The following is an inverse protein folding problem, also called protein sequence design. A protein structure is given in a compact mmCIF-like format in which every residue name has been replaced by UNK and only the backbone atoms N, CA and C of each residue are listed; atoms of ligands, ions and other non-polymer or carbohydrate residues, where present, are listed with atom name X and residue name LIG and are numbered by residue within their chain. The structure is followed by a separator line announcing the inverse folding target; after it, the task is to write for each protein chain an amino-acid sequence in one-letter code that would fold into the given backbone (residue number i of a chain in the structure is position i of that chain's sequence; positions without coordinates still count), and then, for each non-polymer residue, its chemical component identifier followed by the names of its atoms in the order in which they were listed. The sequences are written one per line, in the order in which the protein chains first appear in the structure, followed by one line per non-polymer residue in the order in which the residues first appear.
data_IF_757734900147
#
_entry.id   IF_757734900147
#
_cell.length_a   1.000
_cell.length_b   1.000
_cell.length_c   1.000
_cell.angle_alpha   90.00
_cell.angle_beta   90.00
_cell.angle_gamma   90.00
#
_symmetry.space_group_name_H-M   'P 1'
#
loop_
_entity.id
_entity.type
_entity.pdbx_description
1 polymer ?
#
# COMPACT_ATOMS: atom_id res chain seq x y z
N UNK A 1 -11.29 6.64 -19.81
CA UNK A 1 -10.22 7.14 -19.15
C UNK A 1 -9.99 6.22 -18.15
N UNK A 2 -8.30 6.18 -18.40
CA UNK A 2 -7.33 5.33 -17.12
C UNK A 2 -7.48 6.34 -15.85
N UNK A 3 -7.86 5.68 -14.83
CA UNK A 3 -8.11 6.63 -13.36
C UNK A 3 -7.12 6.28 -12.43
N UNK A 4 -6.40 5.51 -13.20
CA UNK A 4 -5.09 4.20 -12.06
C UNK A 4 -4.15 3.76 -12.83
N UNK A 5 -2.56 3.37 -12.44
CA UNK A 5 -1.93 2.62 -13.08
C UNK A 5 -2.35 0.78 -12.73
N UNK A 6 -1.95 -0.10 -13.77
CA UNK A 6 -2.27 -1.23 -13.28
C UNK A 6 -1.59 -2.31 -12.75
N UNK A 7 -1.86 -3.28 -12.72
CA UNK A 7 -0.53 -3.93 -12.21
C UNK A 7 0.43 -4.45 -13.87
N UNK A 8 0.13 -4.50 -14.62
CA UNK A 8 0.94 -4.57 -15.96
C UNK A 8 1.93 -3.44 -15.99
N UNK A 9 1.84 -2.17 -15.72
CA UNK A 9 2.61 -0.93 -15.40
C UNK A 9 3.58 -1.21 -14.62
N UNK A 10 3.75 -1.96 -13.45
CA UNK A 10 4.42 -2.05 -12.59
C UNK A 10 5.20 -2.83 -12.48
N UNK A 11 4.11 -3.95 -13.12
CA UNK A 11 5.52 -5.17 -13.75
C UNK A 11 6.80 -5.36 -15.06
N UNK A 12 6.42 -3.77 -15.42
CA UNK A 12 7.41 -3.39 -16.13
C UNK A 12 8.38 -2.47 -15.50
N UNK A 13 8.53 -2.41 -14.45
CA UNK A 13 9.19 -1.79 -13.75
C UNK A 13 10.40 -2.53 -13.20
N UNK A 14 11.42 -2.02 -12.85
CA UNK A 14 13.05 -2.39 -12.67
C UNK A 14 12.82 -2.37 -11.32
N UNK A 15 13.56 -3.41 -10.29
CA UNK A 15 13.34 -3.36 -9.35
C UNK A 15 14.00 -2.44 -8.33
N UNK A 16 15.00 -1.50 -8.65
CA UNK A 16 15.11 -0.17 -8.46
C UNK A 16 14.12 0.51 -8.46
N UNK A 17 13.69 0.83 -9.78
CA UNK A 17 12.35 1.42 -10.13
C UNK A 17 11.00 1.17 -8.86
N UNK A 18 11.16 -0.26 -8.44
CA UNK A 18 10.10 -0.46 -7.54
C UNK A 18 10.59 -0.13 -6.09
N UNK A 19 11.72 0.16 -5.61
CA UNK A 19 12.36 0.38 -4.53
C UNK A 19 12.19 1.66 -4.58
N UNK A 20 12.46 2.50 -5.23
CA UNK A 20 11.89 4.52 -5.34
C UNK A 20 10.56 4.43 -5.60
N UNK A 21 9.41 3.49 -5.88
CA UNK A 21 7.99 3.91 -6.07
C UNK A 21 7.45 3.39 -4.72
N UNK A 22 8.21 2.78 -3.76
CA UNK A 22 8.07 2.04 -2.77
C UNK A 22 8.11 3.13 -1.72
N UNK A 23 9.46 4.06 -1.50
CA UNK A 23 9.86 5.40 -0.97
C UNK A 23 8.82 6.31 -1.01
N UNK A 24 8.55 6.64 -2.32
CA UNK A 24 8.03 8.10 -2.31
C UNK A 24 6.58 8.44 -2.23
N UNK A 25 6.16 6.95 -2.05
CA UNK A 25 4.80 6.54 -1.58
C UNK A 25 4.67 6.25 -0.30
N UNK A 26 3.17 7.32 -0.23
CA UNK A 26 2.61 7.28 1.40
C UNK A 26 1.30 6.85 1.13
N UNK A 27 1.40 6.00 2.06
CA UNK A 27 -0.01 5.46 1.98
C UNK A 27 -1.30 5.91 2.64
N UNK A 28 -2.18 5.96 1.84
CA UNK A 28 -3.74 6.61 2.75
C UNK A 28 -4.79 5.32 2.52
N UNK A 29 -5.47 5.86 3.59
CA UNK A 29 -7.37 4.26 3.61
C UNK A 29 -7.43 4.89 2.22
N UNK A 30 -7.92 3.32 2.27
CA UNK A 30 -8.79 3.90 0.13
C UNK A 30 -7.71 3.45 -0.85
N UNK A 31 -6.39 3.04 -0.96
CA UNK A 31 -5.68 3.58 -1.39
C UNK A 31 -5.59 1.95 -2.28
N UNK A 32 -5.08 1.58 -3.33
CA UNK A 32 -5.72 0.45 -3.98
C UNK A 32 -3.72 0.20 -4.32
N UNK A 33 -2.86 -1.04 -3.48
CA UNK A 33 -1.49 -1.52 -3.45
C UNK A 33 -1.97 -3.17 -4.22
N UNK A 34 -0.67 -3.30 -4.48
CA UNK A 34 -0.46 -4.92 -4.70
C UNK A 34 0.65 -5.65 -3.77
N UNK A 35 0.04 -6.37 -3.11
CA UNK A 35 1.53 -7.12 -2.06
C UNK A 35 2.29 -8.16 -3.12
N UNK A 36 3.17 -8.61 -2.06
CA UNK A 36 3.56 -9.48 -2.99
C UNK A 36 3.52 -10.92 -1.66
N UNK A 37 3.32 -11.75 -2.15
CA UNK A 37 3.19 -12.54 -0.91
C UNK A 37 4.12 -14.01 -0.93
N UNK A 38 4.79 -14.31 -0.07
CA UNK A 38 4.79 -15.80 -0.55
C UNK A 38 4.29 -16.72 -0.29
N UNK A 39 3.70 -17.60 -1.28
CA UNK A 39 2.84 -18.46 -1.39
C UNK A 39 3.60 -20.18 -0.91
N UNK A 40 4.49 -20.32 -1.53
CA UNK A 40 5.61 -21.24 -1.01
C UNK A 40 6.94 -20.89 -0.80
N UNK A 41 7.23 -21.29 0.17
CA UNK A 41 8.92 -20.82 0.63
C UNK A 41 10.09 -21.77 0.02
N UNK A 42 9.68 -23.69 -0.17
CA UNK A 42 10.25 -23.95 -1.00
C UNK A 42 10.80 -23.88 -2.24
N UNK A 43 9.62 -23.71 -2.98
CA UNK A 43 9.47 -23.52 -4.24
C UNK A 43 10.23 -21.61 -4.63
N UNK A 44 10.15 -20.99 -3.28
CA UNK A 44 10.27 -19.53 -3.65
C UNK A 44 9.05 -18.52 -4.41
N UNK A 45 8.41 -19.66 -4.30
CA UNK A 45 6.80 -19.27 -5.03
C UNK A 45 6.26 -17.74 -4.55
N UNK A 46 6.32 -16.87 -5.04
CA UNK A 46 5.13 -15.47 -4.77
C UNK A 46 4.01 -15.13 -5.58
N UNK A 47 3.34 -14.92 -4.71
CA UNK A 47 1.84 -14.09 -5.69
C UNK A 47 1.48 -12.88 -5.28
N UNK A 48 0.76 -12.37 -6.28
CA UNK A 48 1.03 -10.98 -6.25
C UNK A 48 -0.72 -11.01 -5.61
N UNK A 49 -1.02 -10.36 -4.39
CA UNK A 49 -2.18 -9.56 -4.66
C UNK A 49 -2.76 -8.06 -4.30
N UNK A 50 -3.78 -7.93 -5.09
CA UNK A 50 -4.31 -6.99 -5.18
C UNK A 50 -5.12 -6.52 -3.65
N UNK A 51 -5.49 -5.74 -3.42
CA UNK A 51 -6.11 -4.91 -2.44
C UNK A 51 -6.45 -3.90 -1.81
N UNK A 52 -7.22 -3.27 -0.81
CA UNK A 52 -7.38 -1.93 -1.12
C UNK A 52 -6.76 -1.64 0.94
N UNK A 53 -6.71 -0.72 0.86
CA UNK A 53 -6.17 -0.58 2.23
C UNK A 53 -6.94 -0.33 3.24
N UNK A 54 -7.83 -0.90 4.20
CA UNK A 54 -8.30 -0.62 5.12
C UNK A 54 -8.37 0.23 6.44
N UNK A 55 -6.65 0.36 6.91
CA UNK A 55 -6.13 0.47 8.08
C UNK A 55 -4.85 0.82 8.14
N UNK A 56 -4.19 1.42 8.10
CA UNK A 56 -2.58 1.60 8.38
C UNK A 56 -2.34 1.83 10.16
N UNK A 57 -1.22 0.76 10.24
CA UNK A 57 -0.93 0.65 11.94
C UNK A 57 1.18 1.10 11.40
N UNK A 58 1.49 2.32 11.80
CA UNK A 58 2.86 2.15 12.50
C UNK A 58 3.42 1.04 13.44
N UNK A 59 4.75 0.52 13.25
CA UNK A 59 5.25 -0.07 13.28
C UNK A 59 6.44 0.58 14.60
N UNK A 60 7.34 -0.20 15.23
CA UNK A 60 8.47 0.53 16.23
C UNK A 60 9.51 0.70 14.73
N UNK A 61 10.44 1.62 14.78
CA UNK A 61 11.29 1.91 13.96
C UNK A 61 10.72 2.45 12.56
N UNK A 62 9.53 3.09 12.21
CA UNK A 62 8.90 3.88 11.29
C UNK A 62 8.76 2.90 9.92
N UNK A 63 8.39 1.54 10.47
CA UNK A 63 7.77 0.56 9.84
C UNK A 63 6.14 0.52 9.60
N UNK A 64 6.08 0.61 8.47
CA UNK A 64 3.92 0.58 8.29
C UNK A 64 3.71 -0.95 7.76
N UNK A 65 2.27 -1.04 8.78
CA UNK A 65 1.71 -2.00 8.55
C UNK A 65 0.29 -1.69 7.86
N UNK A 66 -0.07 -2.46 6.84
CA UNK A 66 -1.11 -1.68 5.93
C UNK A 66 -2.38 -3.14 5.92
N UNK A 67 -3.44 -2.85 6.71
CA UNK A 67 -4.19 -3.69 6.91
C UNK A 67 -5.46 -3.69 5.82
N UNK A 68 -5.71 -5.30 5.09
CA UNK A 68 -6.85 -5.16 3.94
C UNK A 68 -8.21 -4.56 4.15
N UNK A 69 -9.03 -3.86 3.92
CA UNK A 69 -9.99 -3.30 3.73
C UNK A 69 -11.33 -5.15 4.12
N UNK A 70 -10.98 -5.66 3.49
CA UNK A 70 -11.65 -7.00 3.45
C UNK A 70 -11.88 -7.35 4.79
N UNK A 71 -10.53 -7.50 5.58
CA UNK A 71 -10.79 -8.16 6.91
C UNK A 71 -11.08 -6.86 8.20
N UNK A 72 -11.48 -5.98 7.60
CA UNK A 72 -11.52 -5.23 8.70
C UNK A 72 -13.18 -4.85 9.08
N UNK A 73 -13.54 -4.99 10.25
CA UNK A 73 -14.91 -5.08 10.73
C UNK A 73 -15.59 -3.74 10.33
N UNK A 74 -16.71 -4.32 9.83
CA UNK A 74 -17.65 -3.37 9.37
C UNK A 74 -17.98 -2.40 10.65
N UNK A 75 -17.81 -1.18 10.15
CA UNK A 75 -18.53 -0.04 11.27
C UNK A 75 -20.08 -0.33 11.29
N UNK A 76 -20.38 -0.24 10.24
CA UNK A 76 -22.26 -0.35 10.35
C UNK A 76 -22.92 -1.68 11.05
N UNK A 77 -21.68 -2.47 11.85
CA UNK A 77 -22.72 -3.05 12.55
C UNK A 77 -21.86 -3.19 14.62
N UNK A 78 -21.72 -2.29 14.73
CA UNK A 78 -21.73 -1.99 16.20
C UNK A 78 -22.85 -2.50 17.08
N UNK A 79 -23.54 -3.60 16.96
CA UNK A 79 -24.61 -3.67 17.94
C UNK A 79 -23.63 -3.40 18.92
N UNK A 80 -23.91 -2.37 20.18
CA UNK A 80 -23.54 -2.58 21.71
C UNK A 80 -24.34 -3.23 22.49
N UNK A 81 -23.09 -4.60 22.50
CA UNK A 81 -23.38 -5.24 23.58
C UNK A 81 -22.46 -4.86 24.49
N UNK A 82 -23.24 -3.76 25.46
CA UNK A 82 -22.96 -4.00 27.36
C UNK A 82 -22.30 -5.37 27.49
N UNK A 83 -20.98 -5.52 28.11
CA UNK A 83 -20.76 -6.21 28.93
C UNK A 83 -20.13 -5.80 30.00
N UNK A 84 -21.30 -5.04 31.22
CA UNK A 84 -21.34 -5.32 32.32
C UNK A 84 -19.87 -5.83 33.06
N UNK A 85 -19.57 -5.23 34.33
CA UNK A 85 -18.67 -5.04 35.42
C UNK A 85 -19.01 -6.57 36.13
N UNK A 86 -17.40 -6.86 36.38
CA UNK A 86 -17.32 -7.91 37.60
C UNK A 86 -15.94 -7.99 37.93
N UNK A 87 -15.83 -6.87 38.88
CA UNK A 87 -14.83 -6.94 39.54
C UNK A 87 -14.98 -8.36 40.76
N UNK A 88 -13.76 -8.94 40.83
CA UNK A 88 -13.53 -9.25 42.33
C UNK A 88 -12.19 -10.18 42.42
N UNK A 89 -11.50 -9.77 42.90
CA UNK A 89 -10.68 -10.87 43.91
C UNK A 89 -9.00 -11.00 43.84
N UNK A 90 -8.32 -10.52 44.47
CA UNK A 90 -6.76 -11.42 44.29
C UNK A 90 -6.85 -12.50 45.23
N UNK A 91 -6.11 -13.28 44.85
CA UNK A 91 -5.50 -14.59 46.48
C UNK A 91 -3.94 -14.62 45.78
N UNK A 92 -3.01 -14.02 46.52
CA UNK A 92 -1.30 -14.74 46.47
C UNK A 92 -1.61 -16.24 46.50
N UNK A 93 -0.43 -16.77 45.94
CA UNK A 93 0.67 -17.83 46.34
C UNK A 93 1.60 -18.21 45.49
N UNK A 94 2.83 -17.87 45.42
CA UNK A 94 3.97 -18.71 44.78
C UNK A 94 4.83 -19.61 45.88
N UNK A 95 4.96 -20.84 45.69
CA UNK A 95 5.95 -21.99 45.67
C UNK A 95 5.93 -22.74 45.37
N UNK A 96 6.28 -23.93 44.86
CA UNK A 96 6.13 -25.03 44.71
C UNK A 96 6.83 -26.03 43.65
N UNK A 97 8.00 -25.71 43.71
CA UNK A 97 8.93 -26.77 42.07
C UNK A 97 8.57 -27.82 42.37
N UNK A 98 7.56 -29.07 41.08
CA UNK A 98 7.53 -30.06 41.13
C UNK A 98 7.64 -30.67 39.77
N UNK A 99 9.11 -31.28 39.71
CA UNK A 99 9.37 -31.94 38.09
C UNK A 99 8.56 -32.88 37.79
N UNK A 100 7.93 -33.25 37.32
CA UNK A 100 6.79 -34.13 36.19
C UNK A 100 7.24 -34.54 34.65
N UNK A 101 7.56 -35.52 34.48
CA UNK A 101 8.01 -35.22 32.82
C UNK A 101 6.54 -35.14 31.99
N UNK A 102 6.72 -34.52 31.15
CA UNK A 102 5.53 -33.91 30.26
C UNK A 102 5.21 -35.37 29.72
N UNK A 103 4.11 -36.20 29.49
CA UNK A 103 3.68 -36.93 28.66
C UNK A 103 3.94 -36.32 27.05
N UNK A 104 4.28 -36.92 25.98
CA UNK A 104 4.81 -36.61 25.17
C UNK A 104 3.15 -36.76 24.33
N UNK A 105 3.25 -35.20 24.10
CA UNK A 105 2.04 -34.80 22.79
C UNK A 105 2.11 -35.42 21.89
N UNK A 106 1.01 -36.73 21.53
CA UNK A 106 0.92 -36.90 20.38
C UNK A 106 0.07 -35.81 19.49
N UNK A 107 0.65 -34.85 18.61
CA UNK A 107 0.20 -34.25 18.00
C UNK A 107 -0.78 -34.65 17.21
N UNK A 108 -2.12 -35.14 17.26
CA UNK A 108 -3.21 -35.34 16.45
C UNK A 108 -2.98 -34.10 15.71
N UNK A 109 -2.75 -34.25 14.35
CA UNK A 109 -3.11 -33.58 13.29
C UNK A 109 -4.57 -33.58 12.94
N UNK A 110 -5.47 -33.12 13.47
CA UNK A 110 -6.92 -32.73 13.22
C UNK A 110 -6.90 -33.24 11.79
N UNK A 111 -7.35 -33.79 11.04
CA UNK A 111 -7.60 -34.31 9.25
C UNK A 111 -8.26 -33.08 8.37
N UNK A 112 -8.61 -31.95 9.03
CA UNK A 112 -9.00 -30.86 8.18
C UNK A 112 -8.09 -29.65 8.51
N UNK A 113 -6.57 -30.25 8.75
CA UNK A 113 -6.02 -29.04 8.41
C UNK A 113 -5.29 -28.44 7.28
N UNK A 114 -6.76 -28.09 6.14
CA UNK A 114 -6.73 -27.70 4.84
C UNK A 114 -4.91 -26.64 4.66
N UNK A 115 -3.87 -27.30 4.24
CA UNK A 115 -3.07 -26.48 3.73
C UNK A 115 -2.75 -25.56 2.84
N UNK A 116 -4.32 -25.09 2.47
CA UNK A 116 -4.52 -24.05 1.45
C UNK A 116 -3.74 -22.70 1.83
N UNK A 117 -3.40 -21.99 1.33
CA UNK A 117 -2.73 -20.77 1.28
C UNK A 117 -4.03 -20.29 1.81
N UNK A 118 -3.60 -19.17 3.53
CA UNK A 118 -4.28 -18.52 3.68
C UNK A 118 -4.03 -16.85 3.37
N UNK A 119 -5.22 -16.25 3.21
CA UNK A 119 -4.47 -14.55 2.05
C UNK A 119 -3.98 -14.13 3.79
N UNK A 120 -3.14 -13.30 3.83
CA UNK A 120 -3.52 -12.40 5.22
C UNK A 120 -3.88 -11.42 5.39
N UNK A 121 -4.16 -10.73 6.02
CA UNK A 121 -4.79 -9.87 6.64
C UNK A 121 -4.68 -8.40 6.57
N UNK A 122 -3.00 -8.26 6.34
CA UNK A 122 -2.10 -7.34 6.82
C UNK A 122 -1.16 -7.36 5.89
N UNK A 123 0.02 -6.23 5.73
CA UNK A 123 1.11 -6.65 5.01
C UNK A 123 2.05 -5.48 4.94
N UNK A 124 3.01 -5.51 5.32
CA UNK A 124 4.51 -4.42 5.60
C UNK A 124 4.40 -3.60 3.87
N UNK A 125 4.48 -2.70 4.02
CA UNK A 125 4.56 -1.58 3.27
C UNK A 125 6.02 -1.64 2.25
N UNK A 126 6.60 -2.41 2.68
CA UNK A 126 7.58 -2.88 1.77
C UNK A 126 7.70 -3.81 1.30
N UNK A 127 6.50 -4.85 0.91
CA UNK A 127 5.95 -5.94 0.50
C UNK A 127 5.34 -5.28 -0.49
N UNK A 128 4.99 -3.98 -0.34
CA UNK A 128 3.59 -3.42 -1.74
C UNK A 128 4.05 -2.46 -2.27
N UNK A 129 3.51 -2.20 -3.27
CA UNK A 129 3.66 -1.25 -4.56
C UNK A 129 2.20 -0.34 -4.62
N UNK A 130 2.23 0.82 -4.64
CA UNK A 130 0.56 1.53 -5.23
C UNK A 130 -0.05 1.23 -6.28
N UNK A 131 -1.02 1.44 -6.70
CA UNK A 131 -1.75 1.10 -8.09
C UNK A 131 -2.25 2.99 -7.77
N UNK A 132 -1.19 3.68 -8.11
CA UNK A 132 -1.41 5.28 -8.19
C UNK A 132 -2.55 5.27 -8.69
N UNK A 133 -3.49 6.37 -8.18
CA UNK A 133 -4.40 7.25 -9.08
C UNK A 133 -3.54 8.54 -9.53
N UNK A 134 -4.45 9.00 -10.28
CA UNK A 134 -4.20 10.13 -10.95
C UNK A 134 -3.42 11.77 -9.67
N UNK A 135 -4.46 11.49 -8.91
CA UNK A 135 -3.71 12.59 -7.70
C UNK A 135 -2.87 12.42 -6.80
N UNK A 136 -2.46 10.91 -6.92
CA UNK A 136 -1.47 10.44 -5.89
C UNK A 136 -0.11 10.44 -6.97
N UNK A 137 -0.45 10.53 -8.38
CA UNK A 137 0.88 10.99 -9.29
C UNK A 137 1.36 12.38 -9.11
N UNK A 138 -0.02 13.28 -9.42
CA UNK A 138 0.50 14.41 -9.48
C UNK A 138 0.97 15.17 -7.88
N UNK A 139 0.30 14.86 -6.97
CA UNK A 139 1.16 14.71 -5.33
C UNK A 139 2.71 14.25 -5.61
N UNK A 140 3.29 12.80 -5.88
CA UNK A 140 4.36 12.63 -6.13
C UNK A 140 5.08 13.03 -7.03
N UNK A 141 4.62 13.75 -8.09
CA UNK A 141 5.18 14.78 -8.99
C UNK A 141 5.96 16.60 -8.37
N UNK A 142 4.71 16.98 -7.53
CA UNK A 142 4.60 17.88 -7.15
C UNK A 142 5.91 18.29 -5.88
N UNK A 143 5.74 16.68 -4.87
CA UNK A 143 6.79 16.62 -4.03
C UNK A 143 7.96 16.55 -4.25
N UNK A 144 8.23 15.71 -5.56
CA UNK A 144 9.65 15.40 -6.16
C UNK A 144 10.12 16.46 -6.88
N UNK A 145 9.81 18.03 -6.84
CA UNK A 145 10.30 18.83 -7.10
C UNK A 145 11.21 19.60 -6.71
N UNK A 146 12.41 18.56 -6.22
CA UNK A 146 13.96 18.78 -6.03
C UNK A 146 14.35 17.77 -7.16
N UNK A 147 14.84 18.66 -8.21
CA UNK A 147 15.22 17.82 -9.37
C UNK A 147 15.68 19.06 -11.05
N UNK A 148 15.95 18.44 -11.42
CA UNK A 148 15.81 19.61 -13.09
C UNK A 148 14.97 19.49 -13.63
N UNK A 149 13.96 18.67 -13.30
CA UNK A 149 12.61 18.75 -13.94
C UNK A 149 11.34 19.64 -13.95
N UNK A 150 10.78 20.52 -14.97
CA UNK A 150 9.85 21.46 -14.36
C UNK A 150 8.78 20.81 -14.77
N UNK A 151 8.00 19.87 -13.42
CA UNK A 151 6.58 19.72 -13.15
C UNK A 151 5.91 20.72 -13.97
N UNK A 152 4.47 20.57 -14.64
CA UNK A 152 3.80 22.05 -14.57
C UNK A 152 2.55 21.39 -15.49
N UNK A 153 1.48 21.39 -15.10
CA UNK A 153 0.21 21.35 -15.62
C UNK A 153 -1.02 22.40 -15.49
N UNK A 154 -1.34 22.46 -17.15
CA UNK A 154 -2.07 24.39 -16.85
C UNK A 154 -3.39 23.65 -17.84
N UNK A 155 -4.73 24.32 -16.98
CA UNK A 155 -6.14 23.89 -17.80
C UNK A 155 -6.68 24.99 -18.57
N UNK A 156 -7.32 25.25 -20.11
CA UNK A 156 -7.60 26.77 -20.02
C UNK A 156 -8.96 26.41 -20.72
N UNK A 157 -9.80 27.40 -19.68
CA UNK A 157 -10.97 27.16 -19.87
C UNK A 157 -11.58 28.77 -19.98
N UNK A 158 -12.07 28.65 -21.54
CA UNK A 158 -12.88 29.91 -21.97
C UNK A 158 -11.28 30.86 -21.54
N UNK A 159 -11.30 32.02 -21.15
CA UNK A 159 -10.65 33.65 -21.05
C UNK A 159 -9.71 33.06 -19.91
N UNK A 160 -9.87 32.39 -18.68
CA UNK A 160 -8.73 31.94 -17.73
C UNK A 160 -8.47 30.96 -17.75
N UNK A 161 -7.53 30.19 -17.24
CA UNK A 161 -6.01 29.33 -17.06
C UNK A 161 -5.71 28.97 -15.85
N UNK A 162 -5.80 28.10 -15.38
CA UNK A 162 -5.37 27.17 -14.34
C UNK A 162 -4.18 26.55 -14.78
N UNK A 163 -3.23 26.70 -13.47
CA UNK A 163 -1.88 26.32 -13.46
C UNK A 163 -1.08 25.98 -12.30
N UNK A 164 -0.43 24.37 -12.39
CA UNK A 164 -0.33 24.17 -11.05
C UNK A 164 1.49 24.04 -11.58
N UNK A 165 2.26 23.78 -10.36
CA UNK A 165 3.60 23.43 -10.96
C UNK A 165 4.43 24.72 -10.52
N UNK A 166 5.82 24.68 -11.45
CA UNK A 166 6.61 25.78 -11.00
C UNK A 166 6.50 26.80 -11.58
N UNK A 167 5.65 27.88 -10.35
CA UNK A 167 6.17 29.22 -11.29
C UNK A 167 7.01 30.07 -12.21
N UNK A 168 7.08 30.39 -13.26
CA UNK A 168 8.22 30.71 -13.92
C UNK A 168 8.15 30.15 -15.82
N UNK A 169 7.71 29.50 -15.95
CA UNK A 169 7.34 28.50 -17.09
C UNK A 169 5.81 29.02 -18.12
N UNK A 170 5.29 30.35 -17.66
CA UNK A 170 4.49 30.67 -18.50
C UNK A 170 5.26 31.78 -19.33
N UNK A 171 6.07 31.51 -20.26
CA UNK A 171 6.84 32.17 -21.43
C UNK A 171 7.36 31.35 -22.19
N UNK A 172 7.37 30.95 -23.23
CA UNK A 172 8.38 30.24 -23.98
C UNK A 172 8.65 28.36 -23.66
N UNK A 173 7.81 27.74 -24.22
CA UNK A 173 7.98 27.28 -25.61
C UNK A 173 6.73 26.72 -25.94
N UNK A 174 5.88 26.97 -27.10
CA UNK A 174 5.04 26.40 -27.36
C UNK A 174 5.24 25.05 -28.09
N UNK A 175 4.85 24.04 -27.84
CA UNK A 175 4.60 22.95 -28.83
C UNK A 175 6.39 22.42 -29.46
N UNK A 176 7.51 21.44 -28.57
CA UNK A 176 8.01 20.71 -28.58
C UNK A 176 7.47 19.88 -29.87
N UNK A 177 8.34 19.46 -31.14
CA UNK A 177 7.86 18.75 -31.78
C UNK A 177 7.88 16.91 -31.40
N UNK A 178 8.44 16.96 -30.66
CA UNK A 178 8.61 15.68 -29.76
C UNK A 178 7.30 15.43 -28.71
N UNK A 179 5.83 16.00 -28.94
CA UNK A 179 4.57 16.01 -27.75
C UNK A 179 4.29 14.69 -28.13
N UNK A 180 4.27 13.69 -27.44
CA UNK A 180 3.56 12.09 -26.86
C UNK A 180 2.36 13.13 -27.12
N UNK A 181 1.26 12.44 -27.17
CA UNK A 181 -0.12 12.78 -27.46
C UNK A 181 -0.46 11.34 -26.48
N UNK A 182 -1.02 11.44 -25.50
CA UNK A 182 -1.52 10.20 -24.69
C UNK A 182 -2.65 10.61 -24.16
N UNK A 183 -3.50 9.99 -23.12
CA UNK A 183 -4.05 9.49 -21.72
C UNK A 183 -3.56 10.35 -20.65
N UNK A 184 -4.23 10.79 -19.73
CA UNK A 184 -3.43 11.51 -18.65
C UNK A 184 -3.18 10.89 -17.59
N UNK A 185 -3.38 9.78 -17.37
CA UNK A 185 -2.76 8.89 -17.11
C UNK A 185 -1.72 8.42 -16.93
N UNK A 186 -1.69 7.70 -18.54
CA UNK A 186 -0.22 7.43 -19.31
C UNK A 186 0.79 8.01 -19.33
N UNK A 187 0.38 9.78 -19.55
CA UNK A 187 1.43 10.79 -19.34
C UNK A 187 1.81 11.12 -17.73
N UNK A 188 1.04 10.88 -16.68
CA UNK A 188 1.68 11.52 -15.50
C UNK A 188 2.45 9.54 -15.11
N UNK A 189 2.12 8.73 -15.52
CA UNK A 189 2.89 7.50 -15.36
C UNK A 189 4.12 7.68 -15.94
N UNK A 190 3.86 7.91 -17.05
CA UNK A 190 5.92 7.93 -17.85
C UNK A 190 6.51 9.20 -16.99
N UNK A 191 5.77 10.28 -16.74
CA UNK A 191 6.67 11.19 -15.67
C UNK A 191 7.11 11.08 -14.63
N UNK A 192 6.38 9.86 -13.52
CA UNK A 192 6.47 9.12 -12.53
C UNK A 192 8.29 8.37 -12.83
N UNK A 193 7.89 7.41 -14.47
CA UNK A 193 8.84 6.67 -14.30
C UNK A 193 10.33 7.23 -14.50
N UNK A 194 9.86 8.63 -14.96
CA UNK A 194 11.34 8.86 -15.43
C UNK A 194 12.40 9.47 -13.92
N UNK A 195 11.59 10.06 -13.12
CA UNK A 195 11.96 10.04 -11.86
C UNK A 195 12.35 9.13 -10.66
N UNK A 196 11.40 7.84 -10.99
CA UNK A 196 11.99 6.72 -10.49
C UNK A 196 13.32 5.90 -10.61
#
# INVERSE_FOLDING_TARGET
MKLRITRKDLEDLTLEQKQNLCDLWIPHIYDTAVANVCVDAAEERYEQIIYVIGGIKLLKHHDMLLNDLKFMPDETFKVKEEETYSDNIASDRIDGIDSEPAPEEEFNFDEDFNFEFQRPDSYSKQDCLPLLDIGQMIDILERKNFGEGDFFLSASIGDYVLEMGKNGFSGSVPYDENNKSGELCDILWESIKAIL
#
